data_IF_845171710323
#
_entry.id   IF_845171710323
#
_cell.length_a   1.000
_cell.length_b   1.000
_cell.length_c   1.000
_cell.angle_alpha   90.00
_cell.angle_beta   90.00
_cell.angle_gamma   90.00
#
_symmetry.space_group_name_H-M   'P 1'
#
loop_
_entity.id
_entity.type
_entity.pdbx_description
1 polymer ?
#
# COMPACT_ATOMS: atom_id res chain seq x y z
N UNK A 1 13.38 -16.37 -10.55
CA UNK A 1 11.99 -16.89 -10.64
C UNK A 1 10.83 -15.74 -9.45
N UNK A 2 10.35 -14.51 -9.84
CA UNK A 2 9.88 -14.04 -8.57
C UNK A 2 8.75 -15.09 -7.98
N UNK A 3 8.69 -15.04 -7.04
CA UNK A 3 6.76 -15.38 -6.77
C UNK A 3 5.99 -14.32 -6.36
N UNK A 4 4.45 -14.37 -6.82
CA UNK A 4 4.00 -13.09 -6.88
C UNK A 4 2.27 -13.74 -6.59
N UNK A 5 1.96 -12.61 -5.37
CA UNK A 5 0.63 -13.49 -5.00
C UNK A 5 -0.55 -11.70 -4.79
N UNK A 6 -1.55 -11.85 -4.83
CA UNK A 6 -2.48 -10.96 -4.43
C UNK A 6 -3.48 -10.93 -3.42
N UNK A 7 -3.54 -10.63 -2.77
CA UNK A 7 -4.07 -10.48 -1.31
C UNK A 7 -5.14 -9.31 -1.37
N UNK A 8 -6.64 -9.92 -1.80
CA UNK A 8 -7.66 -9.24 -1.58
C UNK A 8 -8.99 -10.42 -0.52
N UNK A 9 -10.02 -9.77 -0.14
CA UNK A 9 -11.30 -9.99 1.19
C UNK A 9 -12.29 -9.98 0.28
N UNK A 10 -12.88 -10.65 1.34
CA UNK A 10 -14.66 -10.77 0.93
C UNK A 10 -15.21 -9.48 0.77
N UNK A 11 -14.36 -8.62 2.04
CA UNK A 11 -15.38 -7.13 2.20
C UNK A 11 -14.04 -6.57 2.85
N UNK A 12 -14.42 -4.86 2.63
CA UNK A 12 -13.66 -3.96 3.31
C UNK A 12 -13.52 -4.37 5.01
N UNK A 13 -12.49 -4.38 5.73
CA UNK A 13 -12.10 -4.17 6.64
C UNK A 13 -12.16 -6.18 7.42
N UNK A 14 -11.74 -6.77 6.57
CA UNK A 14 -10.98 -8.18 6.58
C UNK A 14 -10.01 -8.27 7.47
N UNK A 15 -9.13 -7.32 7.76
CA UNK A 15 -7.83 -7.46 8.15
C UNK A 15 -6.77 -7.45 7.17
N UNK A 16 -6.71 -7.18 6.10
CA UNK A 16 -6.18 -7.34 4.83
C UNK A 16 -4.88 -6.71 5.03
N UNK A 17 -5.10 -5.34 5.42
CA UNK A 17 -3.89 -4.52 5.74
C UNK A 17 -2.64 -5.54 6.79
N UNK A 18 -3.32 -5.91 8.04
CA UNK A 18 -2.73 -6.59 9.10
C UNK A 18 -2.30 -7.57 8.51
N UNK A 19 -2.49 -8.26 7.82
CA UNK A 19 -1.77 -9.94 7.01
C UNK A 19 -0.92 -9.29 5.84
N UNK A 20 -1.02 -8.20 5.15
CA UNK A 20 -0.44 -8.18 3.88
C UNK A 20 0.98 -7.18 4.87
N UNK A 21 0.84 -6.29 5.97
CA UNK A 21 2.20 -5.50 6.66
C UNK A 21 2.86 -6.73 7.62
N UNK A 22 2.00 -7.74 8.14
CA UNK A 22 2.80 -9.19 9.00
C UNK A 22 3.40 -9.86 7.84
N UNK A 23 3.02 -10.45 6.60
CA UNK A 23 3.48 -10.99 5.48
C UNK A 23 4.82 -10.58 5.20
N UNK A 24 4.59 -8.57 4.79
CA UNK A 24 5.71 -8.23 4.17
C UNK A 24 6.66 -8.64 5.47
N UNK A 25 6.38 -8.17 6.46
CA UNK A 25 7.52 -8.11 7.36
C UNK A 25 8.56 -9.33 7.55
N UNK A 26 7.36 -10.88 7.46
CA UNK A 26 7.79 -11.89 8.08
C UNK A 26 8.44 -12.54 6.88
N UNK A 27 8.19 -12.08 5.77
CA UNK A 27 9.23 -12.54 4.39
C UNK A 27 10.61 -11.36 4.50
N UNK A 28 10.53 -10.88 5.04
CA UNK A 28 11.77 -9.53 4.80
C UNK A 28 12.51 -10.18 5.97
N UNK A 29 12.00 -10.64 7.69
CA UNK A 29 12.83 -11.28 8.55
C UNK A 29 13.24 -12.51 8.38
N UNK A 30 13.06 -13.22 6.86
CA UNK A 30 13.77 -14.40 6.38
C UNK A 30 14.61 -14.09 4.93
N UNK A 31 14.96 -12.66 5.37
CA UNK A 31 16.02 -12.76 3.99
C UNK A 31 15.38 -12.29 2.56
N UNK A 32 14.45 -12.51 2.66
CA UNK A 32 13.95 -12.08 1.49
C UNK A 32 13.63 -10.93 0.75
N UNK A 33 13.98 -10.31 -0.59
CA UNK A 33 13.30 -9.25 -1.33
C UNK A 33 12.11 -9.47 -1.68
N UNK A 34 11.22 -8.20 -0.32
CA UNK A 34 9.85 -7.95 -0.73
C UNK A 34 9.61 -6.95 -1.37
N UNK A 35 8.74 -6.90 -2.77
CA UNK A 35 8.31 -5.57 -3.46
C UNK A 35 6.80 -5.58 -3.10
N UNK A 36 6.56 -4.54 -2.49
CA UNK A 36 5.12 -4.32 -1.90
C UNK A 36 3.99 -3.68 -3.30
N UNK A 37 2.90 -3.52 -3.49
CA UNK A 37 2.06 -2.98 -4.12
C UNK A 37 0.72 -2.57 -3.68
N UNK A 38 0.00 -1.76 -3.82
CA UNK A 38 -1.36 -0.96 -3.26
C UNK A 38 -2.27 -1.03 -4.85
N UNK A 39 -3.17 -1.56 -5.06
CA UNK A 39 -4.23 -1.13 -5.50
C UNK A 39 -5.30 0.31 -4.99
N UNK A 40 -4.81 1.09 -5.87
CA UNK A 40 -6.01 2.35 -5.92
C UNK A 40 -4.86 3.35 -5.71
N UNK A 41 -5.78 4.67 -5.87
CA UNK A 41 -4.66 6.00 -5.15
C UNK A 41 -4.83 5.97 -3.77
N UNK A 42 -4.10 5.25 -2.81
CA UNK A 42 -3.95 5.18 -1.56
C UNK A 42 -2.89 5.47 -1.01
N UNK A 43 -2.25 6.73 -0.43
CA UNK A 43 -1.15 7.05 0.43
C UNK A 43 -0.80 6.59 1.79
N UNK A 44 -1.56 5.91 2.35
CA UNK A 44 -1.41 5.74 4.03
C UNK A 44 -0.61 4.28 3.67
N UNK A 45 -1.52 3.21 3.25
CA UNK A 45 -1.17 1.82 3.18
C UNK A 45 -0.14 1.86 2.22
N UNK A 46 0.29 1.95 1.59
CA UNK A 46 1.70 2.38 0.81
C UNK A 46 2.96 2.46 1.69
N UNK A 47 2.35 3.70 2.93
CA UNK A 47 3.74 4.01 3.90
C UNK A 47 4.20 2.62 4.49
N UNK A 48 3.06 2.51 5.26
CA UNK A 48 3.27 1.30 6.25
C UNK A 48 3.78 -0.61 5.68
N UNK A 49 3.27 -0.41 4.03
CA UNK A 49 3.39 -1.44 3.20
C UNK A 49 5.02 -0.89 3.17
N UNK A 50 5.58 -0.20 2.70
CA UNK A 50 7.07 0.38 2.41
C UNK A 50 7.87 -0.06 3.66
N UNK A 51 7.60 0.65 4.76
CA UNK A 51 8.01 0.20 6.11
C UNK A 51 8.31 -1.28 6.46
N UNK A 52 6.82 -2.15 6.19
CA UNK A 52 7.02 -3.52 6.63
C UNK A 52 8.02 -4.34 5.64
N UNK A 53 7.80 -3.95 4.21
CA UNK A 53 8.56 -4.78 3.55
C UNK A 53 10.53 -4.15 3.41
N UNK A 54 10.26 -3.02 3.52
CA UNK A 54 11.69 -2.50 3.52
C UNK A 54 12.09 -1.91 2.38
N UNK A 55 10.88 -2.16 0.80
CA UNK A 55 11.06 -1.25 -0.27
C UNK A 55 10.50 -0.46 -0.28
N UNK A 56 10.16 0.82 -1.63
CA UNK A 56 9.00 1.40 -1.28
C UNK A 56 7.86 0.70 -2.46
N UNK A 57 6.54 1.05 -1.71
CA UNK A 57 5.42 0.26 -2.13
C UNK A 57 5.22 1.12 -3.21
N UNK A 58 4.52 0.61 -4.26
CA UNK A 58 4.13 1.33 -5.83
C UNK A 58 1.93 1.22 -6.22
N UNK A 59 1.84 2.28 -6.20
CA UNK A 59 0.31 2.15 -6.32
C UNK A 59 -0.20 1.63 -7.53
N UNK A 60 -0.89 0.69 -7.75
CA UNK A 60 -1.52 -0.06 -9.49
C UNK A 60 -3.19 0.73 -9.63
N UNK A 61 -3.54 1.63 -10.19
CA UNK A 61 -4.83 2.16 -10.45
C UNK A 61 -5.36 2.34 -11.63
N UNK A 62 -6.09 1.55 -12.16
CA UNK A 62 -6.82 1.97 -13.52
C UNK A 62 -7.69 3.20 -13.81
N UNK A 63 -7.39 3.99 -13.03
CA UNK A 63 -8.04 5.52 -13.28
C UNK A 63 -7.02 6.61 -13.13
N UNK A 64 -5.68 6.35 -12.69
CA UNK A 64 -4.50 7.35 -12.88
C UNK A 64 -3.36 6.49 -13.75
N UNK A 65 -3.45 5.00 -14.22
CA UNK A 65 -2.93 4.57 -15.33
C UNK A 65 -3.44 3.28 -15.90
N UNK A 66 -2.94 3.49 -17.25
CA UNK A 66 -3.56 2.64 -18.71
C UNK A 66 -2.84 0.85 -17.98
N UNK A 67 -3.68 0.02 -18.52
CA UNK A 67 -3.24 -1.29 -18.41
C UNK A 67 -1.78 -1.59 -18.51
N UNK A 68 -1.28 -1.16 -19.67
CA UNK A 68 0.28 -1.27 -20.70
C UNK A 68 0.83 -0.65 -18.81
N UNK A 69 0.67 0.59 -18.39
CA UNK A 69 1.88 1.13 -17.27
C UNK A 69 1.56 0.60 -16.26
N UNK A 70 0.15 0.13 -15.50
CA UNK A 70 0.14 -0.93 -14.51
C UNK A 70 0.90 -2.24 -15.34
N UNK A 71 1.02 -3.24 -16.06
CA UNK A 71 1.91 -4.13 -16.35
C UNK A 71 3.16 -4.22 -16.71
N UNK A 72 3.32 -2.78 -16.77
CA UNK A 72 5.15 -1.97 -17.07
C UNK A 72 5.39 -1.82 -15.90
N UNK A 73 5.14 -1.23 -14.78
CA UNK A 73 5.20 -0.71 -13.40
C UNK A 73 5.59 -1.95 -12.56
N UNK A 74 4.31 -2.73 -12.14
CA UNK A 74 4.22 -4.25 -11.93
C UNK A 74 5.74 -4.74 -12.33
N UNK A 75 6.15 -5.22 -13.64
CA UNK A 75 7.35 -5.79 -14.17
C UNK A 75 8.35 -5.63 -13.83
N UNK A 76 8.10 -4.07 -13.92
CA UNK A 76 9.72 -3.72 -13.39
C UNK A 76 10.17 -3.79 -11.89
N UNK A 77 9.57 -3.47 -11.13
CA UNK A 77 9.69 -3.68 -9.21
C UNK A 77 9.71 -5.32 -8.90
N UNK A 78 8.62 -6.02 -9.19
CA UNK A 78 8.56 -7.66 -9.48
C UNK A 78 9.39 -8.36 -9.76
N UNK A 79 10.17 -8.15 -11.15
CA UNK A 79 11.34 -8.92 -11.73
C UNK A 79 12.24 -8.60 -10.65
N UNK A 80 12.54 -7.95 -9.93
CA UNK A 80 13.83 -7.54 -9.14
C UNK A 80 13.57 -8.15 -7.69
N UNK A 81 12.99 -8.63 -7.36
CA UNK A 81 11.86 -9.55 -5.87
C UNK A 81 11.88 -10.91 -5.78
N UNK A 82 12.52 -11.16 -5.04
CA UNK A 82 12.08 -12.76 -4.27
C UNK A 82 10.23 -13.13 -4.34
N UNK A 83 9.92 -12.31 -3.94
CA UNK A 83 8.21 -12.13 -3.66
C UNK A 83 7.59 -10.59 -3.89
N UNK A 84 6.48 -10.66 -4.76
CA UNK A 84 5.82 -9.72 -4.96
C UNK A 84 4.61 -9.56 -4.29
N UNK A 85 3.78 -8.75 -3.37
CA UNK A 85 2.69 -8.73 -2.44
C UNK A 85 2.15 -7.54 -3.24
N UNK A 86 0.59 -7.60 -3.82
CA UNK A 86 -0.40 -6.51 -4.21
C UNK A 86 -1.31 -6.72 -3.22
N UNK A 87 -1.86 -5.62 -1.96
CA UNK A 87 -2.77 -5.41 -1.48
C UNK A 87 -3.57 -4.53 -2.33
N UNK A 88 -4.81 -5.57 -1.78
CA UNK A 88 -5.88 -5.05 -3.02
C UNK A 88 -6.98 -3.84 -1.65
N UNK A 89 -7.59 -3.11 -2.38
CA UNK A 89 -8.89 -2.15 -1.70
C UNK A 89 -9.79 -3.29 -1.09
N UNK A 90 -10.57 -2.63 -0.63
CA UNK A 90 -12.09 -3.04 -0.67
C UNK A 90 -12.18 -4.64 -0.35
N UNK A 91 -13.03 -4.68 -1.41
CA UNK A 91 -12.98 -6.44 -0.88
C UNK A 91 -12.97 -6.64 -2.86
N UNK A 92 -12.26 -8.08 -3.40
CA UNK A 92 -12.40 -8.63 -4.52
C UNK A 92 -12.78 -7.88 -5.94
N UNK A 93 -14.55 -8.04 -5.44
CA UNK A 93 -15.28 -7.95 -6.49
C UNK A 93 -15.43 -6.07 -6.34
N UNK A 94 -15.52 -5.24 -5.24
CA UNK A 94 -15.75 -4.41 -5.37
C UNK A 94 -14.97 -3.15 -6.45
N UNK A 95 -15.66 -2.58 -7.02
CA UNK A 95 -15.28 -1.21 -7.98
C UNK A 95 -16.21 -0.86 -8.15
N UNK A 96 -15.71 0.51 -9.03
CA UNK A 96 -16.86 1.50 -8.99
C UNK A 96 -17.45 1.30 -9.94
N UNK A 97 -17.48 0.79 -11.08
CA UNK A 97 -17.84 -0.21 -12.52
C UNK A 97 -18.55 -1.30 -11.64
N UNK A 98 -19.94 -1.14 -11.75
CA UNK A 98 -21.15 -2.15 -11.49
C UNK A 98 -20.77 -3.93 -12.19
N UNK A 99 -20.01 -3.58 -13.26
CA UNK A 99 -20.19 -4.55 -14.16
C UNK A 99 -18.59 -5.24 -13.99
N UNK A 100 -17.53 -4.61 -13.42
CA UNK A 100 -16.17 -5.02 -13.40
C UNK A 100 -15.32 -4.27 -14.34
N UNK A 101 -14.13 -4.43 -14.37
CA UNK A 101 -12.96 -3.24 -14.71
C UNK A 101 -12.06 -2.24 -14.19
N UNK A 102 -12.52 -2.69 -13.00
CA UNK A 102 -11.73 -1.41 -12.37
C UNK A 102 -11.71 -2.32 -10.41
N UNK A 103 -11.96 -3.36 -9.97
CA UNK A 103 -11.95 -4.25 -9.37
C UNK A 103 -10.67 -4.67 -9.14
N UNK A 104 -10.29 -5.52 -8.06
CA UNK A 104 -9.33 -6.08 -7.73
C UNK A 104 -9.33 -7.39 -8.63
N UNK A 105 -10.47 -7.67 -8.67
CA UNK A 105 -10.38 -9.03 -9.41
C UNK A 105 -9.72 -9.07 -11.29
N UNK A 106 -9.94 -7.64 -11.63
CA UNK A 106 -9.52 -7.40 -13.13
C UNK A 106 -8.04 -7.04 -12.92
N UNK A 107 -7.84 -6.23 -12.06
CA UNK A 107 -6.07 -5.86 -11.49
C UNK A 107 -5.38 -7.70 -11.50
N UNK A 108 -6.05 -8.36 -11.27
CA UNK A 108 -5.74 -10.22 -10.24
C UNK A 108 -5.75 -10.32 -12.12
N UNK A 109 -6.67 -10.32 -12.57
CA UNK A 109 -6.44 -11.23 -14.08
C UNK A 109 -5.72 -10.26 -15.38
N UNK A 110 -5.40 -9.37 -15.28
CA UNK A 110 -4.62 -8.50 -15.80
C UNK A 110 -3.27 -8.79 -15.61
N UNK A 111 -2.72 -8.66 -14.59
CA UNK A 111 -1.05 -9.26 -14.04
C UNK A 111 -1.64 -10.65 -14.04
N UNK A 112 -2.50 -11.39 -13.96
CA UNK A 112 -2.37 -13.05 -14.42
C UNK A 112 -2.02 -13.39 -12.84
N UNK A 113 -2.48 -13.17 -11.60
CA UNK A 113 -1.68 -13.15 -10.21
C UNK A 113 -2.70 -14.05 -9.59
N UNK A 114 -2.81 -15.34 -8.88
CA UNK A 114 -3.45 -15.94 -7.44
C UNK A 114 -4.15 -15.08 -7.05
N UNK A 115 -5.10 -15.08 -6.54
CA UNK A 115 -5.90 -14.45 -5.33
C UNK A 115 -5.73 -15.02 -4.37
N UNK A 116 -4.97 -14.74 -2.80
CA UNK A 116 -5.52 -14.91 -1.70
C UNK A 116 -6.93 -14.42 -0.73
N UNK A 117 -7.56 -15.25 -0.63
CA UNK A 117 -8.50 -14.15 -0.24
C UNK A 117 -8.60 -14.42 1.61
N UNK A 118 -8.28 -13.58 2.25
CA UNK A 118 -8.61 -12.63 3.36
C UNK A 118 -10.23 -12.70 3.94
N UNK A 119 -10.69 -14.14 4.50
CA UNK A 119 -12.06 -14.22 5.17
C UNK A 119 -11.93 -13.16 6.91
N UNK A 120 -13.00 -13.05 7.27
CA UNK A 120 -13.49 -12.21 8.52
C UNK A 120 -13.72 -13.80 9.12
N UNK A 121 -13.35 -14.13 10.24
CA UNK A 121 -14.22 -15.38 10.48
C UNK A 121 -15.29 -15.10 11.95
N UNK A 122 -15.28 -13.97 12.18
CA UNK A 122 -15.85 -13.29 13.07
C UNK A 122 -17.47 -13.63 12.99
N UNK A 123 -18.10 -14.74 13.97
CA UNK A 123 -19.46 -14.76 14.09
C UNK A 123 -19.82 -15.93 13.02
N UNK A 124 -18.57 -16.60 12.11
CA UNK A 124 -19.24 -17.36 10.67
C UNK A 124 -18.92 -18.61 11.29
N UNK A 125 -19.22 -19.86 11.22
CA UNK A 125 -18.90 -21.48 11.01
C UNK A 125 -19.06 -22.00 9.75
N UNK A 126 -19.61 -22.81 9.58
CA UNK A 126 -20.07 -23.70 8.21
C UNK A 126 -20.36 -22.91 7.22
N UNK A 127 -20.53 -21.14 7.60
CA UNK A 127 -21.06 -20.44 6.06
C UNK A 127 -19.77 -19.57 5.80
N UNK A 128 -18.37 -20.26 6.11
CA UNK A 128 -17.57 -19.61 5.34
C UNK A 128 -17.46 -20.52 4.17
N UNK A 129 -18.14 -22.00 3.91
CA UNK A 129 -17.79 -22.74 3.00
C UNK A 129 -18.66 -22.04 1.71
N UNK A 130 -20.07 -21.70 2.02
CA UNK A 130 -21.01 -21.37 0.44
C UNK A 130 -20.19 -19.71 0.56
N UNK A 131 -19.50 -18.70 1.38
CA UNK A 131 -19.36 -17.66 0.91
C UNK A 131 -17.83 -17.69 -0.17
N UNK A 132 -17.08 -18.22 0.66
CA UNK A 132 -15.51 -18.88 -0.69
C UNK A 132 -15.73 -20.05 -1.46
N UNK A 133 -16.72 -20.88 -1.82
CA UNK A 133 -17.64 -21.41 -3.29
C UNK A 133 -18.17 -20.18 -3.86
N UNK A 134 -18.75 -19.61 -2.92
CA UNK A 134 -19.71 -18.27 -4.11
C UNK A 134 -18.43 -17.12 -4.77
N UNK A 135 -17.28 -16.75 -4.06
CA UNK A 135 -16.46 -15.91 -4.41
C UNK A 135 -15.58 -16.76 -5.49
N UNK A 136 -15.25 -17.98 -5.64
CA UNK A 136 -14.63 -19.02 -6.74
C UNK A 136 -15.18 -18.92 -7.72
N UNK A 137 -17.16 -19.47 -7.77
CA UNK A 137 -17.77 -19.62 -8.50
C UNK A 137 -18.11 -18.50 -9.57
N UNK A 138 -17.99 -17.33 -9.35
CA UNK A 138 -19.10 -15.99 -9.87
C UNK A 138 -18.21 -15.02 -10.51
N UNK A 139 -16.87 -15.34 -10.74
CA UNK A 139 -15.74 -15.21 -11.89
C UNK A 139 -14.89 -16.48 -12.03
N UNK A 140 -14.85 -17.17 -12.72
CA UNK A 140 -14.14 -18.41 -12.93
C UNK A 140 -12.75 -17.87 -13.85
N UNK A 141 -12.82 -17.01 -14.56
CA UNK A 141 -11.37 -16.49 -14.56
C UNK A 141 -10.61 -15.73 -13.51
N UNK A 142 -10.97 -15.36 -12.48
CA UNK A 142 -10.21 -15.43 -11.07
C UNK A 142 -9.71 -16.85 -10.40
N UNK A 143 -8.76 -16.39 -10.45
CA UNK A 143 -7.41 -17.93 -9.59
C UNK A 143 -7.44 -17.15 -8.50
N UNK A 144 -8.54 -18.20 -7.38
CA UNK A 144 -8.37 -17.64 -6.14
C UNK A 144 -7.54 -19.33 -5.52
N UNK A 145 -6.29 -19.13 -4.78
CA UNK A 145 -5.37 -20.29 -4.74
C UNK A 145 -5.70 -20.38 -3.42
N UNK A 146 -5.76 -19.88 -2.66
CA UNK A 146 -5.48 -19.97 -0.87
C UNK A 146 -6.98 -19.15 -0.09
N UNK A 147 -7.20 -19.32 0.61
CA UNK A 147 -7.84 -18.72 1.74
C UNK A 147 -7.25 -18.34 3.19
N UNK A 148 -6.94 -17.12 4.03
CA UNK A 148 -6.47 -17.02 5.45
C UNK A 148 -7.48 -16.65 5.97
N UNK A 149 -7.75 -17.02 6.39
CA UNK A 149 -8.85 -16.75 7.88
C UNK A 149 -7.77 -16.21 8.21
N UNK A 150 -9.02 -14.74 8.89
CA UNK A 150 -8.67 -13.75 10.07
C UNK A 150 -9.32 -14.01 11.35
N UNK A 151 -9.15 -13.41 12.41
CA UNK A 151 -10.15 -13.14 13.81
C UNK A 151 -10.50 -14.55 14.26
N UNK A 152 -9.67 -15.61 14.32
CA UNK A 152 -10.16 -16.77 14.67
C UNK A 152 -9.91 -16.87 16.33
N UNK A 153 -11.44 -16.67 16.92
CA UNK A 153 -11.66 -17.42 18.30
C UNK A 153 -10.99 -18.12 18.55
N UNK A 154 -10.28 -19.08 18.18
CA UNK A 154 -9.44 -20.23 18.84
C UNK A 154 -9.94 -21.86 18.75
N UNK A 155 -8.87 -22.52 19.19
CA UNK A 155 -8.99 -23.86 18.31
C UNK A 155 -10.15 -24.42 17.62
N UNK A 156 -11.36 -24.49 18.31
CA UNK A 156 -12.40 -25.47 17.52
C UNK A 156 -13.32 -24.52 16.75
N UNK A 157 -13.04 -22.94 16.79
CA UNK A 157 -13.39 -22.34 15.61
C UNK A 157 -12.51 -22.68 14.46
N UNK A 158 -11.51 -22.81 14.63
CA UNK A 158 -10.97 -23.02 13.19
C UNK A 158 -10.77 -24.43 12.44
N UNK A 159 -10.99 -25.33 13.72
CA UNK A 159 -10.57 -27.01 12.90
C UNK A 159 -12.16 -26.75 11.93
N UNK A 160 -13.52 -26.06 13.22
CA UNK A 160 -14.57 -26.55 12.24
C UNK A 160 -14.82 -25.35 10.81
N UNK A 161 -14.30 -24.51 10.91
CA UNK A 161 -14.20 -23.52 9.59
C UNK A 161 -12.89 -24.31 8.65
N UNK A 162 -12.00 -24.68 8.87
CA UNK A 162 -11.03 -25.56 7.81
C UNK A 162 -11.41 -26.97 7.23
N UNK A 163 -12.13 -27.31 8.36
CA UNK A 163 -13.40 -28.87 7.70
C UNK A 163 -14.53 -28.54 6.99
N UNK A 164 -14.71 -26.96 6.93
CA UNK A 164 -16.01 -26.75 6.18
C UNK A 164 -15.62 -26.28 5.02
N UNK A 165 -14.48 -25.70 4.55
CA UNK A 165 -13.50 -25.20 3.39
C UNK A 165 -13.12 -26.78 2.58
N UNK A 166 -12.87 -27.07 3.32
CA UNK A 166 -12.01 -28.34 2.62
C UNK A 166 -13.38 -29.46 2.39
N UNK A 167 -14.42 -29.78 2.96
CA UNK A 167 -15.22 -30.63 2.65
C UNK A 167 -16.14 -30.39 1.26
N UNK A 168 -16.87 -28.24 1.65
CA UNK A 168 -17.13 -28.11 0.02
C UNK A 168 -16.35 -27.26 -0.66
N UNK A 169 -15.63 -27.10 -1.01
CA UNK A 169 -14.19 -26.25 -1.56
C UNK A 169 -13.00 -27.54 -1.46
N UNK A 170 -12.52 -27.15 -2.77
CA UNK A 170 -10.89 -27.12 -3.28
C UNK A 170 -10.06 -26.50 -2.74
N UNK A 171 -10.21 -25.72 -2.08
CA UNK A 171 -9.54 -24.29 -2.27
C UNK A 171 -8.67 -24.22 -0.51
N UNK A 172 -7.33 -23.97 -0.89
CA UNK A 172 -6.79 -24.60 0.60
C UNK A 172 -6.36 -23.34 1.49
N UNK A 173 -6.81 -23.88 2.82
CA UNK A 173 -6.66 -22.67 3.62
C UNK A 173 -4.81 -22.70 3.94
N UNK A 174 -4.43 -21.38 3.91
CA UNK A 174 -3.13 -21.23 4.13
C UNK A 174 -2.31 -20.76 5.38
N UNK A 175 -3.98 -20.54 6.39
CA UNK A 175 -3.70 -20.21 7.66
C UNK A 175 -4.95 -19.13 8.53
N UNK A 176 -4.63 -19.31 9.66
CA UNK A 176 -5.71 -19.18 10.62
C UNK A 176 -5.06 -18.15 11.82
N UNK A 177 -5.46 -16.83 11.70
CA UNK A 177 -5.03 -15.69 12.09
C UNK A 177 -6.04 -15.83 13.41
N UNK A 178 -5.40 -15.76 14.60
CA UNK A 178 -6.41 -15.41 15.23
C UNK A 178 -6.93 -14.18 16.28
N UNK A 179 -8.05 -13.98 17.10
CA UNK A 179 -7.94 -12.82 17.09
C UNK A 179 -7.08 -12.08 18.11
N UNK A 180 -6.25 -10.77 17.71
CA UNK A 180 -5.55 -10.65 19.06
C UNK A 180 -5.87 -8.63 19.31
N UNK A 181 -5.75 -8.12 20.67
CA UNK A 181 -5.92 -6.71 20.90
C UNK A 181 -4.69 -6.33 19.89
N UNK A 182 -3.81 -7.29 19.79
CA UNK A 182 -2.09 -6.88 19.43
C UNK A 182 -2.35 -6.40 18.06
N UNK A 183 -3.31 -7.15 17.09
CA UNK A 183 -3.20 -7.25 15.48
C UNK A 183 -4.45 -5.79 15.32
N UNK A 184 -4.41 -4.91 16.50
CA UNK A 184 -5.61 -3.67 16.26
C UNK A 184 -5.08 -2.58 15.57
N UNK A 185 -5.07 -2.49 14.61
CA UNK A 185 -4.53 -0.62 14.14
C UNK A 185 -5.52 0.56 13.80
N UNK A 186 -4.81 1.54 14.32
CA UNK A 186 -5.73 2.71 14.80
C UNK A 186 -5.93 3.27 13.58
N UNK A 187 -7.44 3.31 12.95
CA UNK A 187 -8.00 4.01 12.24
C UNK A 187 -8.46 5.69 12.45
N UNK A 188 -8.06 6.67 11.73
CA UNK A 188 -8.78 7.51 11.69
C UNK A 188 -10.08 8.23 10.39
N UNK A 189 -10.83 9.21 10.54
CA UNK A 189 -11.22 9.38 9.75
C UNK A 189 -11.50 8.92 8.21
N UNK A 190 -10.03 8.73 7.77
CA UNK A 190 -10.05 8.45 6.43
C UNK A 190 -9.50 6.87 5.82
N UNK A 191 -9.18 6.13 7.24
CA UNK A 191 -8.09 5.22 7.01
C UNK A 191 -7.47 5.39 7.86
N UNK A 192 -6.04 3.99 8.06
CA UNK A 192 -4.71 4.09 8.94
C UNK A 192 -4.46 5.15 9.94
N UNK A 193 -3.83 5.64 10.42
CA UNK A 193 -3.07 6.39 10.46
C UNK A 193 -2.01 6.33 9.86
N UNK A 194 -0.87 7.54 9.15
CA UNK A 194 -0.16 7.09 8.84
C UNK A 194 0.95 6.69 9.49
N UNK A 195 2.13 5.76 8.67
CA UNK A 195 3.12 5.14 9.78
C UNK A 195 4.20 5.95 10.18
N UNK A 196 4.69 6.77 9.46
CA UNK A 196 5.45 8.23 9.57
C UNK A 196 4.69 9.20 10.61
N UNK A 197 3.76 9.25 11.21
CA UNK A 197 2.89 9.59 12.02
C UNK A 197 2.36 8.75 13.46
N UNK A 198 3.04 7.75 13.45
CA UNK A 198 2.68 6.45 14.58
C UNK A 198 3.89 5.88 14.66
N UNK A 199 4.35 6.25 15.76
CA UNK A 199 5.68 6.03 16.61
C UNK A 199 6.04 4.89 16.74
N UNK A 200 4.97 3.72 17.11
CA UNK A 200 4.44 2.26 17.49
C UNK A 200 4.50 1.68 16.24
N UNK A 201 4.51 1.94 15.14
CA UNK A 201 4.10 1.64 13.82
C UNK A 201 5.69 0.59 13.47
N UNK A 202 7.10 0.60 14.05
CA UNK A 202 7.27 -0.78 13.75
C UNK A 202 6.90 -1.81 14.59
N UNK A 203 6.95 -1.67 15.80
CA UNK A 203 6.63 -2.13 17.26
C UNK A 203 5.26 -3.36 16.66
N UNK A 204 4.26 -2.63 16.03
CA UNK A 204 3.12 -3.16 15.54
C UNK A 204 2.81 -4.06 14.39
N UNK A 205 3.99 -3.66 13.45
CA UNK A 205 4.66 -4.63 12.23
C UNK A 205 5.30 -5.66 12.75
N UNK A 206 6.46 -5.79 13.59
CA UNK A 206 7.16 -6.56 14.21
C UNK A 206 6.09 -7.37 14.69
N UNK A 207 4.63 -7.11 15.46
CA UNK A 207 4.25 -8.00 16.20
C UNK A 207 3.21 -8.69 15.39
N UNK A 208 2.88 -8.19 14.08
CA UNK A 208 2.44 -9.02 13.09
C UNK A 208 2.79 -9.75 12.39
N UNK A 209 4.07 -9.71 12.03
CA UNK A 209 5.10 -10.43 11.52
C UNK A 209 5.20 -11.74 12.51
N UNK A 210 5.12 -11.55 13.47
CA UNK A 210 4.86 -12.53 14.50
C UNK A 210 3.97 -13.48 14.89
N UNK A 211 2.65 -12.79 14.57
CA UNK A 211 1.50 -13.76 14.37
C UNK A 211 1.27 -14.50 12.77
N UNK A 212 1.55 -13.77 11.93
CA UNK A 212 1.73 -14.05 10.56
C UNK A 212 2.21 -15.32 10.35
N UNK A 213 3.96 -15.10 11.22
CA UNK A 213 4.95 -16.35 10.94
C UNK A 213 4.93 -17.78 11.21
N UNK A 214 3.92 -17.14 12.39
CA UNK A 214 3.49 -18.57 13.83
C UNK A 214 2.21 -19.74 12.67
N UNK A 215 1.20 -18.31 11.79
CA UNK A 215 -0.17 -19.17 11.65
C UNK A 215 -0.66 -19.35 10.31
N UNK A 216 0.50 -18.92 9.54
CA UNK A 216 0.27 -18.85 8.09
C UNK A 216 1.37 -19.35 7.46
N UNK A 217 0.97 -20.36 6.43
CA UNK A 217 1.98 -21.10 5.62
C UNK A 217 2.94 -20.48 4.54
N UNK A 218 4.05 -19.18 5.37
CA UNK A 218 4.58 -18.56 4.27
C UNK A 218 5.16 -20.01 3.16
N UNK A 219 5.81 -20.73 2.91
CA UNK A 219 6.89 -21.47 2.38
C UNK A 219 5.54 -22.03 1.15
N UNK A 220 4.31 -22.33 1.22
CA UNK A 220 2.83 -22.51 0.11
C UNK A 220 2.87 -21.19 0.12
N UNK A 221 2.82 -20.02 0.75
CA UNK A 221 2.36 -18.80 -0.08
C UNK A 221 3.55 -18.80 -0.89
N UNK A 222 5.03 -18.87 -0.73
CA UNK A 222 6.40 -18.46 -1.78
C UNK A 222 6.17 -19.44 -2.70
N UNK A 223 5.78 -20.54 -3.08
CA UNK A 223 5.63 -21.99 -4.11
C UNK A 223 4.25 -21.71 -4.75
N UNK A 224 3.35 -20.82 -5.06
CA UNK A 224 2.05 -20.78 -5.65
C UNK A 224 2.05 -20.36 -6.57
N UNK A 225 3.29 -19.07 -6.98
CA UNK A 225 3.48 -18.92 -8.02
C UNK A 225 4.80 -17.99 -8.24
N UNK A 226 5.70 -19.23 -8.21
CA UNK A 226 7.07 -18.66 -9.24
C UNK A 226 7.09 -18.91 -10.43
N UNK A 227 6.94 -17.60 -11.43
CA UNK A 227 7.11 -17.23 -12.49
C UNK A 227 8.23 -16.38 -12.93
N UNK A 228 8.56 -16.46 -13.79
CA UNK A 228 9.69 -15.01 -14.52
C UNK A 228 8.74 -14.27 -14.98
N UNK A 229 9.46 -13.11 -14.63
CA UNK A 229 8.18 -11.37 -14.80
C UNK A 229 8.90 -11.08 -15.59
N UNK A 230 8.50 -10.69 -17.13
CA UNK A 230 9.21 -10.09 -18.16
C UNK A 230 9.61 -8.66 -17.21
N UNK A 231 10.85 -8.14 -17.33
CA UNK A 231 11.10 -6.95 -17.21
C UNK A 231 10.88 -6.23 -18.08
N UNK A 232 10.10 -4.87 -17.95
CA UNK A 232 10.37 -4.26 -19.33
C UNK A 232 11.72 -3.55 -19.75
N UNK A 233 12.11 -3.79 -20.88
CA UNK A 233 13.15 -2.64 -21.64
C UNK A 233 13.59 -1.35 -20.56
N UNK A 234 14.79 -1.36 -19.79
CA UNK A 234 14.67 0.39 -19.24
C UNK A 234 14.60 1.37 -20.03
N UNK A 235 13.95 2.16 -19.96
CA UNK A 235 14.27 3.71 -21.09
C UNK A 235 15.44 4.36 -20.77
N UNK A 236 16.46 4.15 -20.74
CA UNK A 236 17.83 4.79 -20.48
C UNK A 236 17.38 6.33 -20.63
N UNK A 237 17.26 7.14 -20.09
CA UNK A 237 17.28 8.71 -20.22
C UNK A 237 18.49 8.97 -20.45
N UNK A 238 19.41 9.18 -21.10
CA UNK A 238 20.37 10.27 -21.76
C UNK A 238 20.37 11.63 -20.95
N UNK A 239 19.30 12.52 -20.86
CA UNK A 239 18.93 13.63 -20.24
C UNK A 239 19.74 14.08 -18.87
N UNK A 240 20.88 14.48 -18.92
CA UNK A 240 21.34 15.26 -17.55
C UNK A 240 20.70 16.32 -17.49
N UNK A 241 19.46 16.33 -16.90
CA UNK A 241 18.64 17.88 -16.12
C UNK A 241 19.65 18.28 -14.96
N UNK A 242 19.80 19.55 -15.00
CA UNK A 242 20.69 20.12 -13.88
C UNK A 242 19.49 21.24 -12.97
N UNK A 243 18.39 20.12 -13.04
CA UNK A 243 16.56 20.90 -12.35
C UNK A 243 17.13 20.11 -11.36
N UNK A 244 16.55 21.20 -10.15
CA UNK A 244 16.62 20.72 -8.75
C UNK A 244 15.27 20.96 -8.64
N UNK A 245 14.37 20.33 -7.66
CA UNK A 245 13.29 20.25 -7.00
C UNK A 245 13.10 20.14 -5.60
N UNK A 246 12.48 21.44 -4.86
CA UNK A 246 12.40 21.24 -3.57
C UNK A 246 11.25 20.41 -3.41
N UNK A 247 11.48 19.14 -2.31
CA UNK A 247 9.69 18.31 -1.84
C UNK A 247 10.06 18.57 -0.16
N UNK A 248 8.33 18.96 -0.35
CA UNK A 248 8.16 18.88 1.37
C UNK A 248 8.02 17.43 1.80
N UNK A 249 8.93 16.98 3.09
CA UNK A 249 8.69 15.64 3.04
C UNK A 249 8.94 15.79 4.96
N UNK A 250 7.66 15.81 5.85
CA UNK A 250 7.91 15.96 6.83
C UNK A 250 6.20 14.83 7.82
N UNK A 251 6.01 14.70 9.09
CA UNK A 251 4.77 14.66 9.23
C UNK A 251 3.74 15.46 8.81
N UNK A 252 3.99 16.70 8.40
CA UNK A 252 2.58 17.32 7.51
C UNK A 252 2.74 17.14 6.08
N UNK A 253 3.60 16.73 5.35
CA UNK A 253 3.63 16.68 4.00
C UNK A 253 4.40 15.15 3.94
N UNK A 254 3.46 14.03 3.54
CA UNK A 254 4.51 12.60 2.94
C UNK A 254 3.52 11.90 2.36
N UNK A 255 2.67 12.87 1.01
CA UNK A 255 1.84 11.88 0.19
C UNK A 255 2.08 12.22 -0.78
N UNK A 256 3.10 11.26 -1.11
CA UNK A 256 3.48 11.32 -2.58
C UNK A 256 3.84 9.64 -3.11
N UNK A 257 2.71 9.67 -4.36
CA UNK A 257 3.21 8.28 -5.12
C UNK A 257 4.63 8.00 -5.60
N UNK A 258 5.30 6.96 -5.69
CA UNK A 258 6.78 6.63 -5.39
C UNK A 258 7.27 6.71 -6.83
N UNK A 259 6.01 6.17 -7.90
CA UNK A 259 6.12 6.68 -9.29
C UNK A 259 6.90 7.84 -9.62
N UNK A 260 5.75 9.09 -9.03
CA UNK A 260 6.21 9.80 -9.72
C UNK A 260 7.70 10.67 -9.27
N UNK A 261 8.16 10.37 -8.36
CA UNK A 261 9.29 10.37 -7.26
C UNK A 261 10.44 9.48 -8.23
N UNK A 262 9.91 8.66 -8.81
CA UNK A 262 11.20 7.68 -9.63
C UNK A 262 11.13 8.08 -11.23
N UNK A 263 10.06 8.93 -11.29
CA UNK A 263 9.98 9.50 -12.95
C UNK A 263 10.72 10.57 -13.09
N UNK A 264 10.61 11.33 -11.70
CA UNK A 264 11.92 12.34 -11.67
C UNK A 264 13.33 12.54 -11.07
N UNK A 265 13.93 11.00 -10.73
CA UNK A 265 15.04 10.70 -10.90
C UNK A 265 15.64 9.94 -11.92
N UNK A 266 14.29 9.58 -13.00
CA UNK A 266 14.62 8.55 -14.22
C UNK A 266 14.99 10.24 -15.35
N UNK A 267 14.34 10.96 -15.11
CA UNK A 267 14.93 12.37 -16.30
C UNK A 267 15.93 13.14 -15.65
N UNK A 268 16.82 12.49 -14.51
CA UNK A 268 17.49 13.13 -13.80
C UNK A 268 17.70 14.52 -13.31
N UNK A 269 16.23 14.73 -12.52
CA UNK A 269 15.83 15.77 -11.87
C UNK A 269 16.57 15.49 -10.44
N UNK A 270 17.17 16.36 -9.57
CA UNK A 270 17.74 16.34 -8.69
C UNK A 270 16.63 16.49 -7.28
N UNK A 271 15.68 15.58 -7.01
CA UNK A 271 15.23 16.01 -5.67
C UNK A 271 15.91 16.15 -4.36
N UNK A 272 15.80 17.44 -3.57
CA UNK A 272 16.15 18.16 -2.68
C UNK A 272 14.89 18.33 -1.04
N UNK A 273 14.92 17.40 -0.40
CA UNK A 273 13.98 17.00 0.38
C UNK A 273 14.20 18.33 1.46
N UNK A 274 12.93 18.70 2.18
CA UNK A 274 13.01 19.85 3.38
C UNK A 274 11.96 19.93 4.34
N UNK A 275 11.81 19.97 5.42
CA UNK A 275 10.97 19.99 6.76
C UNK A 275 10.32 21.23 6.84
N UNK A 276 8.89 21.29 6.65
CA UNK A 276 8.33 22.51 6.82
C UNK A 276 8.02 23.18 8.24
N UNK A 277 8.38 22.09 9.05
CA UNK A 277 7.76 21.99 10.28
C UNK A 277 9.34 22.37 11.24
N UNK A 278 11.08 22.31 10.64
CA UNK A 278 12.06 22.85 11.53
C UNK A 278 12.91 23.60 10.33
N UNK A 279 12.95 23.52 9.08
CA UNK A 279 13.84 24.31 8.02
C UNK A 279 13.64 25.78 8.34
N UNK A 280 14.56 26.55 8.64
CA UNK A 280 14.21 27.99 8.20
C UNK A 280 13.94 28.74 6.80
N UNK A 281 14.11 27.82 6.05
CA UNK A 281 14.18 28.56 4.16
C UNK A 281 14.00 27.09 3.52
N UNK A 282 13.44 27.64 2.40
CA UNK A 282 13.47 26.54 1.37
C UNK A 282 15.37 26.59 0.83
N UNK A 283 15.03 25.28 0.24
CA UNK A 283 16.13 24.55 -0.34
C UNK A 283 16.42 25.60 -1.44
N UNK A 284 17.53 25.58 -2.35
CA UNK A 284 18.07 26.34 -3.51
C UNK A 284 17.58 25.37 -4.84
N UNK A 285 16.65 25.84 -5.41
CA UNK A 285 15.61 25.16 -6.05
C UNK A 285 14.81 25.80 -6.91
N UNK A 286 15.00 24.61 -8.64
CA UNK A 286 14.42 25.93 -9.44
C UNK A 286 13.07 25.47 -9.69
N UNK A 287 12.33 24.74 -8.76
CA UNK A 287 11.23 24.32 -9.06
C UNK A 287 10.73 23.99 -7.07
N UNK A 288 9.27 23.87 -6.77
CA UNK A 288 8.85 23.67 -5.51
C UNK A 288 8.07 22.56 -5.84
N UNK A 289 7.62 21.35 -4.71
CA UNK A 289 6.64 20.46 -4.73
C UNK A 289 6.42 20.34 -3.40
N UNK A 290 4.49 20.61 -3.48
CA UNK A 290 4.46 20.58 -1.95
C UNK A 290 3.10 19.27 -2.12
N UNK A 291 3.20 17.78 -1.77
CA UNK A 291 2.13 17.07 -1.93
C UNK A 291 1.52 16.88 -1.15
N UNK A 292 0.19 15.72 -0.92
CA UNK A 292 -0.76 15.90 0.53
C UNK A 292 -0.46 15.47 1.35
N UNK A 293 -1.05 15.41 2.44
CA UNK A 293 -0.78 15.36 4.00
C UNK A 293 -2.13 16.08 4.84
N UNK A 294 -1.62 15.98 5.99
CA UNK A 294 -2.21 16.61 7.06
C UNK A 294 -1.62 17.28 7.69
N UNK A 295 -1.73 18.66 7.42
CA UNK A 295 -0.97 19.87 7.92
C UNK A 295 -2.35 20.70 8.50
N UNK A 296 -3.88 20.15 8.93
CA UNK A 296 -4.48 20.65 10.01
C UNK A 296 -4.05 19.83 11.27
N UNK A 297 -3.22 18.64 11.24
CA UNK A 297 -2.68 18.23 12.39
C UNK A 297 -1.15 18.57 12.81
N UNK A 298 -0.87 19.73 11.96
CA UNK A 298 0.95 20.46 12.35
C UNK A 298 0.54 21.85 12.38
N UNK A 299 -1.38 22.10 12.39
CA UNK A 299 -1.05 23.92 12.43
C UNK A 299 0.05 24.65 13.34
N UNK A 300 -0.08 24.41 14.87
CA UNK A 300 1.07 25.26 15.66
C UNK A 300 2.31 25.19 14.99
N UNK A 301 2.85 23.99 15.47
CA UNK A 301 4.53 24.24 14.62
C UNK A 301 4.53 24.40 13.30
N UNK A 302 3.51 24.30 12.30
CA UNK A 302 3.75 25.07 11.04
C UNK A 302 3.54 26.33 11.06
N UNK A 303 2.04 27.13 11.45
CA UNK A 303 2.29 28.46 11.64
C UNK A 303 3.36 29.34 12.51
N UNK A 304 4.05 28.52 13.79
CA UNK A 304 5.00 29.09 14.19
C UNK A 304 6.50 29.23 13.11
N UNK A 305 6.55 28.45 12.32
CA UNK A 305 7.58 28.56 11.46
C UNK A 305 7.25 29.93 10.06
N UNK A 306 7.06 30.82 10.59
CA UNK A 306 7.15 32.40 9.85
C UNK A 306 8.55 32.82 8.76
N UNK A 307 9.29 31.97 9.20
CA UNK A 307 10.63 32.20 8.27
C UNK A 307 10.30 31.07 7.11
N UNK A 308 10.25 30.30 7.51
CA UNK A 308 10.46 29.25 6.09
C UNK A 308 8.76 29.79 5.34
N UNK A 309 7.57 30.07 5.77
CA UNK A 309 6.30 30.53 5.24
C UNK A 309 6.73 31.94 4.36
N UNK A 310 7.50 32.81 4.86
CA UNK A 310 7.62 34.15 4.24
C UNK A 310 8.87 33.91 3.09
N UNK A 311 10.00 32.67 3.21
CA UNK A 311 10.55 32.76 2.33
C UNK A 311 10.26 31.60 0.97
N UNK A 312 9.30 30.56 1.43
CA UNK A 312 8.19 30.17 0.45
C UNK A 312 7.78 31.29 -0.48
N UNK A 313 6.37 31.99 0.34
CA UNK A 313 5.72 33.30 -0.35
C UNK A 313 6.39 34.27 -1.32
N UNK A 314 7.73 34.32 -1.04
CA UNK A 314 8.52 35.43 -1.71
C UNK A 314 9.17 34.66 -2.78
N UNK A 315 9.54 33.28 -2.86
CA UNK A 315 10.46 32.48 -3.74
C UNK A 315 9.01 32.46 -5.32
N UNK A 316 7.66 32.09 -4.48
CA UNK A 316 6.74 32.31 -5.36
C UNK A 316 5.85 33.15 -6.26
N UNK A 317 5.93 34.36 -5.34
CA UNK A 317 5.72 35.36 -5.90
C UNK A 317 6.75 35.94 -6.97
N UNK A 318 7.98 35.71 -6.75
CA UNK A 318 9.77 36.36 -7.68
C UNK A 318 9.08 35.25 -8.83
N UNK A 319 8.31 34.35 -9.03
CA UNK A 319 7.99 33.31 -10.14
C UNK A 319 8.59 31.89 -9.99
N UNK A 320 9.09 31.55 -8.99
CA UNK A 320 9.36 30.07 -8.64
C UNK A 320 8.12 29.33 -9.18
N UNK A 321 8.59 27.99 -9.86
CA UNK A 321 7.15 27.26 -10.52
C UNK A 321 7.17 26.45 -9.63
N UNK A 322 5.89 26.09 -9.32
CA UNK A 322 5.46 25.39 -7.95
C UNK A 322 4.26 24.47 -8.10
N UNK A 323 4.10 23.43 -7.96
CA UNK A 323 3.14 22.64 -7.72
C UNK A 323 2.40 22.25 -6.75
N UNK A 324 1.16 22.41 -6.10
CA UNK A 324 0.93 22.04 -4.60
C UNK A 324 -0.24 21.45 -4.98
N UNK A 325 -1.01 20.70 -4.41
CA UNK A 325 -1.74 19.68 -3.99
C UNK A 325 -2.42 19.04 -2.72
N UNK A 326 -3.54 18.75 -2.73
CA UNK A 326 -4.21 18.22 -1.20
C UNK A 326 -3.97 19.21 -0.39
N UNK A 327 -2.98 19.12 0.76
CA UNK A 327 -2.35 19.31 1.86
C UNK A 327 -1.57 20.67 1.67
N UNK A 328 -0.67 20.67 0.58
CA UNK A 328 0.46 21.38 -0.08
C UNK A 328 -0.78 22.21 -0.33
N UNK A 329 -1.33 22.16 -1.01
CA UNK A 329 -2.46 23.66 -1.56
C UNK A 329 -3.04 24.32 -0.27
N UNK A 330 -3.81 23.47 0.91
CA UNK A 330 -4.02 24.45 2.29
C UNK A 330 -2.85 25.03 3.21
N UNK A 331 -1.57 24.66 2.55
CA UNK A 331 -0.43 25.37 3.01
C UNK A 331 -0.14 26.16 2.37
N UNK A 332 -0.35 26.35 1.29
CA UNK A 332 0.02 27.54 0.29
C UNK A 332 -1.02 28.84 0.67
N UNK A 333 -2.23 28.50 1.36
CA UNK A 333 -3.75 29.23 1.30
C UNK A 333 -3.58 30.83 2.52
N UNK A 334 -4.05 31.50 2.63
CA UNK A 334 -3.76 32.47 3.04
C UNK A 334 -4.43 31.99 4.77
N UNK A 335 -5.13 30.64 4.94
CA UNK A 335 -5.53 30.83 6.36
C UNK A 335 -5.80 29.26 6.41
N UNK A 336 -5.39 28.19 6.91
CA UNK A 336 -6.24 27.07 7.49
C UNK A 336 -6.88 27.23 8.63
N UNK A 337 -8.26 26.83 8.75
CA UNK A 337 -9.36 26.65 9.87
C UNK A 337 -9.18 25.11 10.19
N UNK A 338 -9.19 24.30 10.95
CA UNK A 338 -9.81 23.28 11.82
C UNK A 338 -10.75 23.16 12.67
N UNK A 339 -11.62 22.62 12.94
CA UNK A 339 -13.03 22.23 13.70
C UNK A 339 -12.85 20.84 13.94
N UNK A 340 -11.85 20.43 14.95
CA UNK A 340 -11.81 18.91 15.24
C UNK A 340 -13.25 18.18 15.42
#
# INVERSE_FOLDING_TARGET
MASSIYLSAAHKSSGKTVVSLGLCAAFKAKSLNVQSFKKGPDYIDPIWLSQASGNPCYNLDFYNMSEDEITQLYGQYASNSDIAIIEGNKGLYDGMNVTGGDANADLAKLLKLPVILVVDATGITRGVAPLVKGYQVFDTDVHIAGVVLNKIAGDRHESKLIQAIEHYTDIPVLGAIRRSTELIIDERHLGLMPANETPESQKFIDTAAKHIADQVDLDRLIGINQKTIESPTPVINNTTSSITVAVAKDSAFGFYYQDDLDAFDSLGVDLVYFDTLTDDKLPEADALFIGGGFPEMQLEALSANQSLLTDIKTKIQSGLPTYAECGGLMYLSRQITHQG
#
